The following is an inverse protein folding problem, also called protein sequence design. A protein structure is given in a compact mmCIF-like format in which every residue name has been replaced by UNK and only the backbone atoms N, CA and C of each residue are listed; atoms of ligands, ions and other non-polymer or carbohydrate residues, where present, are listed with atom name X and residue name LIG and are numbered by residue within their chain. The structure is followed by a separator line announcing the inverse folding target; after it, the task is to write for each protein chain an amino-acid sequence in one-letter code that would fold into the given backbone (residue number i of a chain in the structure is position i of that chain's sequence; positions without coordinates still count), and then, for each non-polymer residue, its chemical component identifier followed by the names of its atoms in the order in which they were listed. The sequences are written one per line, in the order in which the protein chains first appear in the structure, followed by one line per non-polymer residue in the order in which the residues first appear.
data_IF_278855228450
#
_entry.id   IF_278855228450
#
_cell.length_a   1.000
_cell.length_b   1.000
_cell.length_c   1.000
_cell.angle_alpha   90.00
_cell.angle_beta   90.00
_cell.angle_gamma   90.00
#
_symmetry.space_group_name_H-M   'P 1'
#
loop_
_entity.id
_entity.type
_entity.pdbx_description
1 polymer ?
#
# COMPACT_ATOMS: atom_id res chain seq x y z
N UNK A 1 -12.31 14.60 2.77
CA UNK A 1 -11.69 14.66 1.38
C UNK A 1 -12.62 12.77 0.96
N UNK A 2 -13.17 13.19 -0.52
CA UNK A 2 -13.35 12.18 -0.91
C UNK A 2 -11.93 11.47 -1.60
N UNK A 3 -11.79 10.26 -1.34
CA UNK A 3 -10.58 9.84 -2.49
C UNK A 3 -10.99 10.18 -3.90
N UNK A 4 -11.72 10.37 -4.92
CA UNK A 4 -12.14 10.54 -5.81
C UNK A 4 -11.51 11.75 -5.83
N UNK A 5 -11.25 12.82 -5.28
CA UNK A 5 -10.97 14.09 -5.19
C UNK A 5 -9.55 14.31 -5.77
N UNK A 6 -8.50 13.02 -5.49
CA UNK A 6 -7.13 13.06 -5.54
C UNK A 6 -7.08 12.71 -7.04
N UNK A 7 -6.08 13.51 -8.03
CA UNK A 7 -5.53 12.62 -9.68
C UNK A 7 -4.51 12.50 -8.87
N UNK A 8 -4.18 10.70 -9.37
CA UNK A 8 -3.02 10.30 -9.40
C UNK A 8 -2.65 9.92 -10.72
N UNK A 9 -1.22 10.23 -11.49
CA UNK A 9 -1.28 9.58 -12.77
C UNK A 9 -1.91 8.65 -13.65
N UNK A 10 -2.21 8.80 -14.63
CA UNK A 10 -2.96 7.43 -15.43
C UNK A 10 -2.72 6.56 -15.44
N UNK A 11 -1.40 6.12 -15.58
CA UNK A 11 -0.56 4.79 -15.30
C UNK A 11 -1.07 4.23 -14.03
N UNK A 12 -0.97 5.38 -12.85
CA UNK A 12 -1.15 4.79 -11.27
C UNK A 12 -2.46 4.43 -11.15
N UNK A 13 -3.48 4.88 -11.73
CA UNK A 13 -5.02 5.05 -11.98
C UNK A 13 -5.24 3.54 -12.72
N UNK A 14 -4.52 3.02 -13.32
CA UNK A 14 -4.54 1.70 -14.64
C UNK A 14 -4.01 0.46 -13.41
N UNK A 15 -2.97 0.90 -12.89
CA UNK A 15 -2.98 -0.43 -11.92
C UNK A 15 -3.75 -0.35 -9.88
N UNK A 16 -3.85 0.71 -9.68
CA UNK A 16 -4.47 0.90 -8.42
C UNK A 16 -5.57 1.70 -8.93
N UNK A 17 -6.64 1.39 -7.44
CA UNK A 17 -8.05 1.96 -8.29
C UNK A 17 -8.43 2.54 -6.86
N UNK A 18 -9.32 3.33 -6.75
CA UNK A 18 -10.14 4.39 -5.46
C UNK A 18 -10.41 3.09 -4.66
N UNK A 19 -11.21 1.74 -4.92
CA UNK A 19 -12.03 0.90 -4.01
C UNK A 19 -10.59 -0.26 -3.05
N UNK A 20 -9.03 0.57 -3.40
CA UNK A 20 -8.41 -0.01 -2.63
C UNK A 20 -7.92 1.19 -1.53
N UNK A 21 -7.80 2.66 -2.39
CA UNK A 21 -7.17 3.54 -1.76
C UNK A 21 -8.39 3.69 -0.71
N UNK A 22 -9.82 3.29 -0.72
CA UNK A 22 -10.96 3.64 0.58
C UNK A 22 -10.47 2.52 1.33
N UNK A 23 -10.06 0.88 0.92
CA UNK A 23 -9.59 0.49 2.11
C UNK A 23 -8.63 0.85 2.70
N UNK A 24 -7.52 1.30 2.97
CA UNK A 24 -5.92 1.72 3.00
C UNK A 24 -7.12 2.82 3.93
N UNK A 25 -7.62 4.10 3.46
CA UNK A 25 -8.23 5.04 4.08
C UNK A 25 -9.36 4.47 5.23
N UNK A 26 -9.99 3.40 5.13
CA UNK A 26 -11.18 2.92 6.15
C UNK A 26 -10.35 2.23 7.42
N UNK A 27 -8.95 1.79 7.05
CA UNK A 27 -7.98 1.01 7.81
C UNK A 27 -7.13 2.32 8.77
N UNK A 28 -7.37 3.64 8.51
CA UNK A 28 -6.61 4.68 8.99
C UNK A 28 -5.15 4.23 9.77
N UNK A 29 -4.35 3.77 9.11
CA UNK A 29 -2.82 2.91 9.71
C UNK A 29 -3.25 2.30 10.92
N UNK A 30 -4.53 1.39 11.35
CA UNK A 30 -4.61 0.34 12.04
C UNK A 30 -4.30 -1.09 11.58
N UNK A 31 -3.56 -2.07 12.07
CA UNK A 31 -3.76 -3.28 11.51
C UNK A 31 -5.05 -4.06 11.65
N UNK A 32 -5.19 -3.79 12.92
CA UNK A 32 -6.38 -4.22 13.57
C UNK A 32 -7.75 -4.05 12.55
N UNK A 33 -8.19 -2.93 12.18
CA UNK A 33 -9.20 -2.58 11.65
C UNK A 33 -8.72 -2.55 10.36
N UNK A 34 -8.00 -2.92 9.34
CA UNK A 34 -7.67 -3.72 8.35
C UNK A 34 -8.15 -5.00 8.14
N UNK A 35 -7.70 -5.72 9.57
CA UNK A 35 -7.92 -7.23 9.52
C UNK A 35 -9.21 -7.56 9.23
N UNK A 36 -9.51 -6.39 10.23
CA UNK A 36 -11.69 -6.39 10.42
C UNK A 36 -12.47 -6.65 8.84
N UNK A 37 -11.90 -5.49 7.77
CA UNK A 37 -12.21 -4.90 6.63
C UNK A 37 -12.47 -6.09 5.92
N UNK A 38 -10.84 -7.04 5.60
CA UNK A 38 -10.65 -7.88 5.35
C UNK A 38 -10.76 -9.00 5.24
N UNK A 39 -11.55 -9.29 6.51
CA UNK A 39 -12.26 -10.89 6.98
C UNK A 39 -13.49 -10.63 6.59
N UNK A 40 -14.12 -9.43 6.46
CA UNK A 40 -15.37 -9.35 5.42
C UNK A 40 -15.60 -9.91 4.10
N UNK A 41 -14.27 -9.81 3.08
CA UNK A 41 -14.07 -9.98 1.88
C UNK A 41 -14.10 -11.14 1.43
N UNK A 42 -14.19 -11.73 0.28
CA UNK A 42 -13.84 -12.75 -0.59
C UNK A 42 -12.21 -13.19 -0.94
N UNK A 43 -11.81 -14.35 -0.90
CA UNK A 43 -10.47 -14.93 -1.22
C UNK A 43 -10.38 -13.98 -2.38
N UNK A 44 -11.44 -13.86 -3.85
CA UNK A 44 -10.83 -13.62 -4.81
C UNK A 44 -10.13 -11.38 -3.89
N UNK A 45 -11.33 -10.58 -3.49
CA UNK A 45 -11.10 -9.23 -3.29
C UNK A 45 -9.56 -8.93 -2.55
N UNK A 46 -9.35 -10.29 -1.61
CA UNK A 46 -8.44 -10.10 -0.75
C UNK A 46 -6.99 -9.79 -1.66
N UNK A 47 -6.70 -11.47 -2.24
CA UNK A 47 -5.84 -11.37 -3.36
C UNK A 47 -5.79 -9.79 -4.48
N UNK A 48 -6.91 -9.54 -4.61
CA UNK A 48 -6.68 -8.29 -5.29
C UNK A 48 -5.93 -6.69 -4.40
N UNK A 49 -6.72 -6.93 -3.14
CA UNK A 49 -6.12 -6.15 -2.35
C UNK A 49 -4.25 -6.35 -2.24
N UNK A 50 -3.96 -7.45 -2.21
CA UNK A 50 -2.54 -7.42 -1.70
C UNK A 50 -1.80 -7.26 -3.14
N UNK A 51 -2.33 -7.57 -4.41
CA UNK A 51 -1.87 -6.98 -5.75
C UNK A 51 -1.67 -5.72 -5.80
N UNK A 52 -3.14 -4.85 -5.61
CA UNK A 52 -2.61 -3.19 -5.54
C UNK A 52 -1.86 -2.69 -4.65
N UNK A 53 -1.79 -3.30 -3.64
CA UNK A 53 -0.49 -2.91 -2.34
C UNK A 53 0.77 -3.18 -2.95
N UNK A 54 1.30 -3.86 -3.80
CA UNK A 54 2.25 -4.32 -4.22
C UNK A 54 2.27 -2.99 -5.35
N UNK A 55 1.19 -3.47 -6.51
CA UNK A 55 1.60 -2.60 -7.27
C UNK A 55 1.70 -1.04 -7.32
N UNK A 56 1.04 -0.30 -5.69
CA UNK A 56 1.74 0.50 -5.49
C UNK A 56 3.00 0.89 -4.89
N UNK A 57 3.18 -0.40 -4.26
CA UNK A 57 4.42 -0.08 -3.67
C UNK A 57 5.81 -0.12 -4.67
N UNK A 58 5.64 -0.66 -5.61
CA UNK A 58 6.75 -0.99 -6.61
C UNK A 58 7.02 0.20 -7.41
N UNK A 59 6.37 1.11 -7.59
CA UNK A 59 6.18 2.22 -8.25
C UNK A 59 7.75 3.26 -7.69
N UNK A 60 6.95 2.90 -6.43
CA UNK A 60 8.50 4.10 -5.28
C UNK A 60 9.26 3.17 -4.90
N UNK A 61 9.71 1.88 -5.60
CA UNK A 61 11.09 1.12 -5.44
C UNK A 61 11.31 1.23 -6.84
N UNK A 62 11.10 2.58 -7.78
CA UNK A 62 12.30 2.87 -9.12
C UNK A 62 12.58 4.38 -8.45
N UNK A 63 13.38 4.65 -9.94
CA UNK A 63 13.55 6.40 -10.24
C UNK A 63 12.48 7.33 -10.38
N UNK A 64 12.32 8.41 -9.50
CA UNK A 64 13.68 9.00 -9.33
C UNK A 64 13.22 8.87 -7.73
N UNK A 65 12.50 7.87 -6.70
CA UNK A 65 12.21 7.96 -5.45
C UNK A 65 12.83 7.12 -4.86
N UNK A 66 14.58 6.27 -5.08
CA UNK A 66 15.83 5.89 -4.81
C UNK A 66 16.42 6.46 -4.14
N UNK A 67 17.29 7.40 -5.17
CA UNK A 67 17.60 8.65 -4.96
C UNK A 67 17.37 9.32 -3.36
N UNK A 68 16.34 8.92 -2.78
CA UNK A 68 16.55 9.61 -1.32
C UNK A 68 15.98 8.66 -0.27
N UNK A 69 15.89 7.64 -0.50
CA UNK A 69 15.74 6.49 -0.08
C UNK A 69 16.97 5.75 0.39
N UNK A 70 17.13 5.30 1.96
CA UNK A 70 17.92 4.33 2.35
C UNK A 70 18.43 3.37 1.01
N UNK A 71 19.65 3.01 0.95
CA UNK A 71 19.96 2.01 -0.37
C UNK A 71 20.77 0.70 0.31
N UNK A 72 19.10 0.34 1.25
CA UNK A 72 18.97 -1.20 1.47
C UNK A 72 18.21 -1.51 0.74
N UNK A 73 17.77 -3.03 0.66
CA UNK A 73 16.58 -3.54 -0.04
C UNK A 73 15.15 -3.59 1.01
N UNK A 74 15.60 -3.73 2.50
CA UNK A 74 14.93 -3.50 3.38
C UNK A 74 14.11 -2.22 3.33
N UNK A 75 15.07 -1.49 3.41
CA UNK A 75 14.85 0.12 3.64
C UNK A 75 13.94 0.46 2.28
N UNK A 76 13.69 -0.04 1.25
CA UNK A 76 13.41 0.18 -0.14
C UNK A 76 12.00 -0.41 0.08
N UNK A 77 11.86 -1.31 0.56
CA UNK A 77 10.21 -1.92 0.60
C UNK A 77 9.71 -1.58 1.90
N UNK A 78 10.18 -0.82 3.01
CA UNK A 78 9.74 -0.57 4.24
C UNK A 78 9.34 0.99 3.88
N UNK A 79 9.99 1.86 3.51
CA UNK A 79 9.30 3.21 2.99
C UNK A 79 8.05 2.98 2.20
N UNK A 80 8.34 2.09 0.66
CA UNK A 80 7.42 2.28 0.02
C UNK A 80 5.52 1.77 0.92
N UNK A 81 6.08 0.96 1.55
CA UNK A 81 4.76 -0.06 2.26
C UNK A 81 4.20 1.10 3.30
N UNK A 82 5.26 2.00 3.99
CA UNK A 82 4.71 2.95 4.46
C UNK A 82 3.88 3.63 4.21
N UNK A 83 4.73 4.71 2.70
CA UNK A 83 3.85 5.71 1.64
C UNK A 83 2.76 5.03 1.01
N UNK A 84 2.34 4.21 0.99
CA UNK A 84 1.20 3.76 0.34
C UNK A 84 0.30 3.02 1.75
N UNK A 85 0.67 2.83 2.69
CA UNK A 85 -0.32 2.25 3.83
C UNK A 85 -1.15 3.96 4.60
N UNK A 86 -0.42 5.25 4.43
CA UNK A 86 -0.60 6.55 4.30
C UNK A 86 -1.70 6.78 3.58
N UNK A 87 -2.36 6.57 2.88
CA UNK A 87 -3.27 6.24 2.38
C UNK A 87 -2.82 7.78 0.49
N UNK A 88 -3.61 7.74 0.12
CA UNK A 88 -3.92 8.23 -1.41
C UNK A 88 -3.40 9.54 -1.77
N UNK A 89 -3.57 9.96 -0.77
CA UNK A 89 -3.28 12.39 -0.57
C UNK A 89 -1.71 11.96 -0.28
N UNK A 90 -1.37 11.14 0.49
CA UNK A 90 0.36 10.99 1.04
C UNK A 90 1.06 10.85 -0.08
N UNK A 91 0.72 9.16 -0.95
CA UNK A 91 0.96 8.99 -2.07
C UNK A 91 1.30 9.77 -3.17
N UNK A 92 -0.03 10.33 -3.00
CA UNK A 92 0.22 11.92 -4.62
C UNK A 92 1.01 12.48 -3.97
N UNK A 93 1.16 13.21 -2.93
CA UNK A 93 2.27 13.89 -2.76
C UNK A 93 3.29 13.76 -2.81
N UNK A 94 4.07 12.72 -2.53
CA UNK A 94 5.17 11.89 -2.83
C UNK A 94 5.38 11.78 -4.68
N UNK A 95 4.47 11.11 -5.05
CA UNK A 95 4.75 11.14 -6.72
C UNK A 95 5.07 12.23 -7.50
N UNK A 96 4.17 13.40 -6.65
CA UNK A 96 4.87 14.94 -7.19
C UNK A 96 5.98 15.87 -6.54
N UNK A 97 6.53 14.75 -5.27
CA UNK A 97 7.58 15.62 -5.27
C UNK A 97 8.55 14.34 -4.39
N UNK A 98 8.96 13.65 -5.35
CA UNK A 98 9.85 12.62 -4.44
C UNK A 98 11.05 13.22 -4.03
N UNK A 99 11.20 14.07 -3.90
CA UNK A 99 12.10 14.39 -2.48
C UNK A 99 11.51 14.52 -0.99
N UNK A 100 10.30 14.25 -1.19
CA UNK A 100 9.64 14.36 -0.05
C UNK A 100 9.35 12.91 0.97
N UNK A 101 9.98 11.37 -0.03
CA UNK A 101 9.77 10.42 0.32
C UNK A 101 10.65 10.38 1.79
N UNK A 102 9.75 9.78 2.53
CA UNK A 102 10.99 9.40 3.96
C UNK A 102 12.33 8.56 3.70
N UNK A 103 12.94 9.25 4.20
CA UNK A 103 14.39 8.42 3.87
C UNK A 103 14.70 6.99 4.69
N UNK A 104 13.84 6.56 5.92
CA UNK A 104 13.54 5.22 6.61
C UNK A 104 12.47 5.29 6.41
N UNK A 105 11.59 4.11 7.19
CA UNK A 105 10.63 3.64 7.77
C UNK A 105 10.64 4.37 9.30
N UNK A 106 9.88 4.87 9.46
CA UNK A 106 9.34 5.50 10.98
C UNK A 106 8.64 4.11 11.65
N UNK A 107 8.86 3.66 12.90
CA UNK A 107 8.36 2.31 13.70
C UNK A 107 7.24 2.74 14.34
N UNK A 108 6.22 2.32 13.14
CA UNK A 108 4.76 2.22 12.81
C UNK A 108 4.03 1.08 12.22
N UNK A 109 3.16 0.75 12.44
CA UNK A 109 2.40 -0.05 12.19
C UNK A 109 2.22 -0.39 10.54
N UNK A 110 3.20 -1.31 9.92
CA UNK A 110 2.98 -1.72 8.44
C UNK A 110 1.92 -2.69 8.41
N UNK A 111 1.12 -2.09 7.28
CA UNK A 111 -0.42 -2.79 6.74
C UNK A 111 0.12 -3.89 5.90
N UNK A 112 1.28 -3.79 5.25
CA UNK A 112 1.80 -5.01 4.32
C UNK A 112 1.50 -6.52 4.74
N UNK A 113 1.45 -7.44 4.13
CA UNK A 113 1.35 -9.09 4.79
C UNK A 113 -0.29 -9.19 5.56
N UNK A 114 -0.68 -8.33 5.79
CA UNK A 114 -2.02 -8.37 6.68
C UNK A 114 -3.11 -8.98 5.58
N UNK A 115 -3.03 -8.68 4.37
CA UNK A 115 -4.09 -9.68 3.33
C UNK A 115 -3.80 -11.42 3.28
N UNK A 116 -2.42 -11.50 3.20
CA UNK A 116 -2.05 -12.74 3.68
C UNK A 116 -2.04 -13.40 4.74
N UNK A 117 -2.19 -13.07 5.78
CA UNK A 117 -2.89 -13.65 6.96
C UNK A 117 -3.72 -13.63 7.05
N UNK A 118 -4.66 -12.92 6.46
CA UNK A 118 -6.48 -13.08 6.78
C UNK A 118 -6.65 -14.19 5.61
N UNK A 119 -6.07 -14.33 4.29
CA UNK A 119 -5.81 -15.33 3.19
C UNK A 119 -5.83 -17.18 4.18
N UNK A 120 -4.47 -16.81 4.52
CA UNK A 120 -4.15 -18.17 5.27
C UNK A 120 -5.11 -18.55 6.59
N UNK A 121 -5.71 -17.43 7.45
CA UNK A 121 -6.67 -17.88 8.39
C UNK A 121 -8.10 -18.38 7.59
N UNK A 122 -8.34 -17.50 6.77
CA UNK A 122 -9.82 -17.97 6.24
C UNK A 122 -9.66 -18.96 5.68
N UNK A 123 -8.66 -19.27 4.79
CA UNK A 123 -9.05 -19.90 3.33
C UNK A 123 -7.94 -21.00 3.01
N UNK A 124 -7.00 -21.32 4.62
CA UNK A 124 -5.65 -22.32 4.58
C UNK A 124 -4.57 -22.01 3.56
N UNK A 125 -4.88 -20.87 2.60
CA UNK A 125 -3.66 -20.76 1.55
C UNK A 125 -3.63 -19.40 1.66
N UNK A 126 -2.22 -19.06 1.35
CA UNK A 126 -1.97 -17.88 0.81
C UNK A 126 -2.11 -17.42 -0.13
N UNK A 127 -2.21 -15.71 0.02
CA UNK A 127 -2.63 -14.95 -0.96
C UNK A 127 -2.19 -15.49 -2.23
N UNK A 128 -0.51 -15.79 -2.75
CA UNK A 128 0.05 -16.61 -3.39
C UNK A 128 0.95 -15.22 -4.23
N UNK A 129 0.92 -13.98 -3.85
CA UNK A 129 1.33 -12.60 -4.33
C UNK A 129 2.13 -12.10 -3.13
N UNK A 130 3.49 -11.72 -3.79
CA UNK A 130 4.69 -11.74 -3.19
C UNK A 130 5.39 -10.39 -4.22
#
# INVERSE_FOLDING_TARGET
MNQSDIILPNEINDIVSDWFWDIIMNANLNADTLREILRKMDQEHIVKFQEQFLDAASVLQDDPFLDYIEESEDGIEDVSYLVVGRGKKYYAEILNKPEKIPSTAEDCEILFGIADEICIEKFGESTGVY
#
